data_IF_952561310913
#
_entry.id   IF_952561310913
#
_cell.length_a   1.000
_cell.length_b   1.000
_cell.length_c   1.000
_cell.angle_alpha   90.00
_cell.angle_beta   90.00
_cell.angle_gamma   90.00
#
_symmetry.space_group_name_H-M   'P 1'
#
loop_
_entity.id
_entity.type
_entity.pdbx_description
1 polymer ?
#
# COMPACT_ATOMS: atom_id res chain seq x y z
N UNK A 1 26.70 5.93 -30.57
CA UNK A 1 25.33 5.28 -29.68
C UNK A 1 26.30 5.19 -28.24
N UNK A 2 25.56 6.01 -27.29
CA UNK A 2 25.68 5.60 -25.83
C UNK A 2 24.53 4.76 -25.16
N UNK A 3 25.34 3.73 -24.34
CA UNK A 3 24.07 3.02 -23.86
C UNK A 3 24.56 2.96 -22.22
N UNK A 4 23.10 3.70 -21.74
CA UNK A 4 23.12 3.63 -20.20
C UNK A 4 22.18 3.03 -19.77
N UNK A 5 22.88 2.16 -18.64
CA UNK A 5 22.12 1.51 -17.85
C UNK A 5 21.48 2.31 -16.55
N UNK A 6 19.96 1.69 -16.23
CA UNK A 6 19.39 2.87 -15.01
C UNK A 6 18.33 1.76 -14.70
N UNK A 7 18.90 0.98 -13.45
CA UNK A 7 17.67 0.31 -13.21
C UNK A 7 16.54 1.22 -12.07
N UNK A 8 15.22 0.15 -12.20
CA UNK A 8 14.02 0.84 -10.95
C UNK A 8 13.91 2.16 -11.42
N UNK A 9 13.78 2.14 -13.42
CA UNK A 9 13.65 4.03 -13.62
C UNK A 9 12.42 4.44 -13.69
N UNK A 10 11.42 3.22 -13.74
CA UNK A 10 9.34 3.48 -12.71
C UNK A 10 9.11 3.92 -12.33
N UNK A 11 10.40 3.60 -11.03
CA UNK A 11 9.92 3.62 -9.79
C UNK A 11 10.78 5.14 -9.35
N UNK A 12 11.53 5.99 -9.98
CA UNK A 12 12.04 7.22 -9.50
C UNK A 12 11.98 7.92 -10.77
N UNK A 13 10.54 7.95 -11.39
CA UNK A 13 10.12 8.86 -12.45
C UNK A 13 10.96 10.43 -12.62
N UNK A 14 10.80 11.18 -11.68
CA UNK A 14 11.55 12.73 -12.12
C UNK A 14 12.91 12.35 -11.84
N UNK A 15 13.20 11.48 -11.20
CA UNK A 15 15.33 11.55 -11.30
C UNK A 15 15.42 10.76 -12.72
N UNK A 16 14.98 10.22 -12.88
CA UNK A 16 14.72 10.00 -14.28
C UNK A 16 14.96 10.63 -15.34
N UNK A 17 13.43 11.42 -15.16
CA UNK A 17 13.23 12.67 -16.40
C UNK A 17 14.08 13.61 -16.29
N UNK A 18 14.74 14.31 -15.18
CA UNK A 18 15.75 14.96 -15.09
C UNK A 18 16.82 14.52 -15.65
N UNK A 19 17.25 13.54 -15.54
CA UNK A 19 18.66 12.77 -16.09
C UNK A 19 18.26 12.82 -17.58
N UNK A 20 17.54 12.08 -18.31
CA UNK A 20 16.79 12.46 -19.70
C UNK A 20 17.24 13.92 -19.97
N UNK A 21 16.79 15.02 -19.61
CA UNK A 21 16.53 16.46 -19.67
C UNK A 21 18.24 16.93 -19.86
N UNK A 22 18.76 16.17 -18.50
CA UNK A 22 20.81 16.35 -18.73
C UNK A 22 20.81 16.44 -19.66
N UNK A 23 21.07 15.42 -20.09
CA UNK A 23 21.72 14.33 -21.12
C UNK A 23 21.36 15.09 -22.78
N UNK A 24 19.75 15.67 -23.03
CA UNK A 24 19.57 16.49 -23.89
C UNK A 24 20.59 17.79 -23.98
N UNK A 25 20.81 18.30 -22.88
CA UNK A 25 21.47 19.44 -22.32
C UNK A 25 23.05 19.59 -22.88
N UNK A 26 23.45 18.26 -22.52
CA UNK A 26 24.58 17.46 -22.96
C UNK A 26 24.94 17.98 -24.47
N UNK A 27 23.87 17.36 -25.23
CA UNK A 27 23.69 17.19 -26.79
C UNK A 27 23.71 15.45 -26.90
N UNK A 28 22.61 14.91 -25.85
CA UNK A 28 22.90 13.45 -26.04
C UNK A 28 21.33 13.23 -26.26
N UNK A 29 20.73 12.95 -27.45
CA UNK A 29 19.50 12.62 -27.74
C UNK A 29 19.07 10.93 -26.97
N UNK A 30 17.63 10.61 -27.20
CA UNK A 30 17.15 9.52 -26.44
C UNK A 30 16.53 9.15 -27.64
N UNK A 31 17.20 7.75 -28.51
CA UNK A 31 17.05 7.36 -29.57
C UNK A 31 15.93 6.04 -29.42
N UNK A 32 16.30 5.26 -28.17
CA UNK A 32 15.96 3.77 -27.82
C UNK A 32 16.06 3.45 -26.81
N UNK A 33 15.15 2.73 -26.10
CA UNK A 33 14.83 1.84 -24.74
C UNK A 33 15.16 0.41 -24.73
N UNK A 34 15.68 -0.42 -24.10
CA UNK A 34 15.37 -1.48 -23.95
C UNK A 34 14.53 -1.77 -22.74
N UNK A 35 13.95 -1.93 -22.62
CA UNK A 35 12.55 -2.20 -21.33
C UNK A 35 13.19 -3.64 -20.11
N UNK A 36 13.34 -4.11 -20.82
CA UNK A 36 13.62 -5.78 -20.64
C UNK A 36 15.28 -5.14 -19.95
N UNK A 37 16.46 -4.74 -20.27
CA UNK A 37 17.43 -4.97 -19.94
C UNK A 37 17.77 -3.46 -18.80
N UNK A 38 16.87 -2.45 -18.86
CA UNK A 38 16.72 -1.42 -18.78
C UNK A 38 17.77 -0.06 -19.23
N UNK A 39 17.72 -0.29 -20.41
CA UNK A 39 19.22 0.32 -20.87
C UNK A 39 18.68 1.05 -21.88
N UNK A 40 18.92 2.71 -21.79
CA UNK A 40 18.56 3.45 -22.66
C UNK A 40 19.90 4.08 -23.80
N UNK A 41 19.35 3.97 -24.90
CA UNK A 41 20.24 4.26 -25.80
C UNK A 41 20.10 5.54 -26.72
N UNK A 42 21.25 6.35 -26.56
CA UNK A 42 21.46 7.86 -27.01
C UNK A 42 22.58 7.85 -28.30
N UNK A 43 22.12 8.66 -28.87
CA UNK A 43 22.81 9.17 -29.96
C UNK A 43 23.39 10.88 -29.80
N UNK A 44 24.50 11.30 -30.05
CA UNK A 44 25.14 12.76 -30.37
C UNK A 44 23.81 13.42 -30.97
N UNK A 45 23.74 14.48 -30.29
CA UNK A 45 22.65 15.56 -31.04
C UNK A 45 23.00 16.79 -30.77
N UNK A 46 21.99 17.79 -31.37
CA UNK A 46 22.43 19.37 -30.92
C UNK A 46 22.19 19.39 -29.19
N UNK A 47 22.88 20.40 -28.69
CA UNK A 47 22.21 21.05 -27.53
C UNK A 47 21.17 21.36 -27.20
N UNK A 48 20.14 20.57 -26.84
CA UNK A 48 18.92 21.45 -26.30
C UNK A 48 18.33 21.43 -25.01
N UNK A 49 17.88 22.73 -24.34
CA UNK A 49 16.74 22.50 -22.97
C UNK A 49 15.43 21.96 -23.23
N UNK A 50 15.60 20.85 -22.80
CA UNK A 50 13.84 20.24 -22.89
C UNK A 50 13.75 19.04 -21.60
N UNK A 51 12.46 19.48 -21.20
CA UNK A 51 12.18 18.77 -20.33
C UNK A 51 11.46 17.64 -20.47
N UNK A 52 11.77 16.31 -20.60
CA UNK A 52 11.23 14.87 -20.46
C UNK A 52 10.32 14.57 -19.38
N UNK A 53 9.36 13.70 -20.03
CA UNK A 53 8.16 13.34 -19.33
C UNK A 53 7.88 11.63 -19.78
N UNK A 54 7.56 10.82 -18.68
CA UNK A 54 7.51 9.56 -19.25
C UNK A 54 6.52 9.14 -18.68
N UNK A 55 5.32 8.40 -19.69
CA UNK A 55 3.65 8.47 -20.18
C UNK A 55 3.79 6.67 -20.10
N UNK A 56 2.37 5.96 -18.89
CA UNK A 56 2.57 4.64 -19.10
C UNK A 56 0.83 4.86 -19.62
N UNK A 57 0.54 4.29 -20.75
CA UNK A 57 -0.76 4.16 -21.72
C UNK A 57 -1.39 3.21 -22.16
N UNK A 58 -2.30 3.04 -22.34
CA UNK A 58 -2.82 1.97 -22.82
C UNK A 58 -2.81 2.60 -24.72
N UNK A 59 -2.95 3.56 -24.95
CA UNK A 59 -3.01 4.70 -25.99
C UNK A 59 -1.99 4.13 -27.52
N UNK A 60 -2.36 4.01 -28.49
CA UNK A 60 -1.48 3.81 -29.87
C UNK A 60 -0.41 4.67 -29.70
N UNK A 61 0.68 4.80 -30.08
CA UNK A 61 2.13 5.74 -30.13
C UNK A 61 1.41 7.18 -30.20
N UNK A 62 0.51 7.24 -30.61
CA UNK A 62 0.42 9.33 -30.67
C UNK A 62 -0.22 9.49 -29.17
N UNK A 63 0.36 11.02 -29.02
CA UNK A 63 -0.12 11.84 -27.98
C UNK A 63 -1.50 12.25 -27.94
N UNK A 64 -2.06 12.54 -27.14
CA UNK A 64 -3.71 13.35 -26.87
C UNK A 64 -3.24 14.94 -27.68
N UNK A 65 -4.38 15.03 -28.50
CA UNK A 65 -4.09 16.42 -29.14
C UNK A 65 -3.67 17.80 -28.22
N UNK A 66 -4.60 17.62 -27.01
CA UNK A 66 -4.26 18.75 -26.45
C UNK A 66 -2.62 18.73 -25.52
N UNK A 67 -1.79 17.66 -25.57
CA UNK A 67 -0.57 17.58 -25.23
C UNK A 67 0.35 17.81 -26.59
N UNK A 68 0.30 17.55 -27.55
CA UNK A 68 0.66 17.98 -28.81
C UNK A 68 0.67 19.92 -28.97
N UNK A 69 -0.90 20.14 -28.77
CA UNK A 69 -0.93 21.58 -28.98
C UNK A 69 -0.11 22.57 -28.40
N UNK A 70 0.21 21.72 -26.85
CA UNK A 70 0.83 22.12 -25.30
C UNK A 70 2.27 22.19 -25.65
N UNK A 71 3.58 21.54 -26.75
CA UNK A 71 4.03 21.38 -27.49
C UNK A 71 5.16 20.05 -26.84
N UNK A 72 4.16 19.38 -26.72
CA UNK A 72 4.71 17.55 -26.52
C UNK A 72 4.93 16.90 -27.30
N UNK A 73 6.48 16.17 -27.73
CA UNK A 73 6.31 15.47 -28.88
C UNK A 73 6.74 13.85 -28.50
N UNK A 74 6.49 13.13 -29.06
CA UNK A 74 7.24 11.76 -28.83
C UNK A 74 8.89 11.38 -29.35
N UNK A 75 9.76 11.37 -28.31
CA UNK A 75 11.14 11.07 -28.40
C UNK A 75 11.38 9.69 -28.67
N UNK A 76 10.30 8.62 -27.75
CA UNK A 76 10.59 7.45 -28.08
C UNK A 76 9.13 6.56 -27.48
N UNK A 77 8.87 5.64 -28.35
CA UNK A 77 7.38 4.54 -27.68
C UNK A 77 7.71 3.48 -28.06
N UNK A 78 7.86 2.26 -26.88
CA UNK A 78 7.53 1.07 -26.54
C UNK A 78 6.51 0.04 -25.88
N UNK A 79 6.29 0.00 -26.54
CA UNK A 79 4.74 -0.96 -25.69
C UNK A 79 3.75 0.06 -25.11
N UNK A 80 3.56 0.01 -23.89
CA UNK A 80 2.64 0.86 -23.08
C UNK A 80 4.10 2.40 -23.00
N UNK A 81 4.83 2.15 -23.27
CA UNK A 81 6.06 3.36 -22.64
C UNK A 81 5.98 4.37 -23.43
N UNK A 82 5.81 6.10 -22.90
CA UNK A 82 6.30 6.91 -23.87
C UNK A 82 6.93 7.42 -23.52
N UNK A 83 8.16 8.41 -23.82
CA UNK A 83 9.56 9.10 -23.26
C UNK A 83 8.70 10.40 -24.25
N UNK A 84 8.59 11.16 -23.88
CA UNK A 84 7.81 12.60 -24.08
C UNK A 84 9.18 13.90 -24.20
N UNK A 85 9.10 14.52 -24.95
CA UNK A 85 10.17 15.78 -24.66
C UNK A 85 8.96 17.18 -25.36
N UNK A 86 9.46 17.66 -24.36
CA UNK A 86 8.94 19.77 -24.78
C UNK A 86 9.98 21.00 -24.31
N UNK A 87 10.06 20.95 -25.59
CA UNK A 87 11.00 22.30 -25.47
C UNK A 87 10.48 23.82 -24.97
N UNK A 88 9.05 24.04 -25.14
CA UNK A 88 8.37 25.30 -24.55
C UNK A 88 8.93 25.63 -23.38
N UNK A 89 9.06 27.18 -22.84
CA UNK A 89 9.01 27.50 -21.48
C UNK A 89 8.32 29.28 -21.84
N UNK A 90 7.19 28.94 -20.99
CA UNK A 90 6.61 27.85 -20.39
C UNK A 90 6.31 26.97 -20.65
N UNK A 91 5.76 25.62 -20.11
CA UNK A 91 5.30 24.51 -20.27
C UNK A 91 3.63 24.83 -19.68
N UNK A 92 2.80 24.95 -20.47
CA UNK A 92 1.21 24.75 -20.02
C UNK A 92 0.39 23.89 -19.84
N UNK A 93 0.70 22.72 -19.75
CA UNK A 93 0.04 21.61 -19.65
C UNK A 93 1.45 20.29 -19.12
N UNK A 94 0.72 19.49 -18.31
CA UNK A 94 1.46 18.19 -18.32
C UNK A 94 0.62 17.19 -18.23
N UNK A 95 1.56 16.35 -19.02
CA UNK A 95 0.85 14.68 -19.12
C UNK A 95 0.49 14.09 -17.47
N UNK A 96 -0.40 13.40 -17.91
CA UNK A 96 -0.97 12.67 -16.95
C UNK A 96 -0.07 11.29 -16.16
N UNK A 97 0.13 11.25 -14.94
CA UNK A 97 0.87 10.34 -13.86
C UNK A 97 0.31 8.77 -13.88
N UNK A 98 -1.14 8.49 -14.20
CA UNK A 98 -1.94 8.11 -13.92
C UNK A 98 -2.01 6.57 -14.32
N UNK A 99 -0.92 6.18 -15.60
CA UNK A 99 -0.70 4.72 -15.79
C UNK A 99 0.08 4.66 -15.41
N UNK A 100 1.35 5.14 -14.81
CA UNK A 100 2.62 5.03 -14.33
C UNK A 100 2.30 4.63 -12.83
N UNK A 101 1.79 5.05 -12.11
CA UNK A 101 1.16 5.14 -11.02
C UNK A 101 0.40 3.88 -10.74
N UNK A 102 -0.36 3.48 -11.34
CA UNK A 102 -1.38 1.93 -11.85
C UNK A 102 -0.84 1.11 -12.05
N UNK A 103 0.36 1.03 -12.91
CA UNK A 103 1.06 0.16 -13.11
C UNK A 103 1.98 -0.69 -11.72
N UNK A 104 2.67 0.89 -11.09
CA UNK A 104 3.98 0.30 -10.34
C UNK A 104 3.71 -0.39 -8.93
N UNK A 105 2.07 0.45 -8.79
CA UNK A 105 1.25 -0.33 -7.67
C UNK A 105 0.83 -2.14 -8.13
N UNK A 106 0.48 -2.09 -8.95
CA UNK A 106 0.54 -3.63 -9.24
C UNK A 106 1.54 -4.36 -9.23
N UNK A 107 2.70 -3.74 -9.25
CA UNK A 107 4.19 -4.74 -9.53
C UNK A 107 4.59 -4.68 -8.21
N UNK A 108 4.13 -3.70 -7.01
CA UNK A 108 4.43 -3.75 -5.52
C UNK A 108 3.94 -4.56 -5.02
N UNK A 109 2.52 -5.12 -5.48
CA UNK A 109 1.55 -5.88 -5.12
C UNK A 109 2.48 -7.37 -4.86
N UNK A 110 2.49 -7.66 -6.32
CA UNK A 110 2.86 -9.10 -6.30
C UNK A 110 4.15 -9.39 -5.39
N UNK A 111 4.97 -8.38 -5.83
CA UNK A 111 6.18 -8.11 -5.22
C UNK A 111 6.00 -8.59 -3.26
N UNK A 112 4.80 -7.89 -2.70
CA UNK A 112 4.26 -8.15 -1.57
C UNK A 112 3.89 -9.24 -0.78
N UNK A 113 3.00 -9.88 -1.87
CA UNK A 113 2.77 -10.70 -1.72
C UNK A 113 3.84 -12.48 -1.94
N UNK A 114 4.44 -12.15 -2.71
CA UNK A 114 6.27 -13.25 -2.81
C UNK A 114 6.57 -13.17 -1.42
N UNK A 115 6.99 -11.39 -1.15
CA UNK A 115 7.74 -11.15 0.02
C UNK A 115 7.08 -11.43 1.71
N UNK A 116 5.32 -11.46 1.46
CA UNK A 116 5.10 -12.21 2.71
C UNK A 116 5.02 -13.75 2.65
N UNK A 117 4.75 -14.48 1.77
CA UNK A 117 5.39 -15.84 1.25
C UNK A 117 6.38 -16.40 2.02
N UNK A 118 7.75 -15.47 1.77
CA UNK A 118 8.87 -15.28 2.11
C UNK A 118 8.99 -15.49 3.12
N UNK A 119 8.52 -14.08 4.13
CA UNK A 119 8.26 -14.15 5.71
C UNK A 119 7.63 -14.89 6.38
N UNK A 120 6.75 -15.64 6.06
CA UNK A 120 5.88 -16.77 6.42
C UNK A 120 7.30 -18.14 6.56
N UNK A 121 7.97 -18.41 5.58
CA UNK A 121 9.06 -19.44 5.49
C UNK A 121 10.24 -19.35 6.38
N UNK A 122 10.33 -17.83 6.77
CA UNK A 122 11.17 -17.76 8.01
C UNK A 122 11.30 -17.91 9.08
N UNK A 123 9.68 -17.81 8.99
CA UNK A 123 9.44 -18.29 10.81
C UNK A 123 9.94 -19.34 11.53
N UNK A 124 9.57 -20.53 10.82
CA UNK A 124 10.28 -21.70 11.57
C UNK A 124 11.76 -21.77 11.85
N UNK A 125 12.40 -20.70 10.39
CA UNK A 125 13.83 -20.94 11.01
C UNK A 125 14.29 -20.11 11.67
N UNK A 126 13.45 -19.07 12.05
CA UNK A 126 13.88 -18.23 13.18
C UNK A 126 13.51 -18.45 14.63
N UNK A 127 12.48 -19.53 14.87
CA UNK A 127 11.74 -20.55 15.53
C UNK A 127 12.97 -21.21 15.71
N UNK A 128 13.60 -22.53 14.76
CA UNK A 128 14.72 -23.34 15.05
C UNK A 128 15.66 -22.52 15.37
N UNK A 129 16.28 -21.46 15.34
CA UNK A 129 17.68 -21.08 15.73
C UNK A 129 17.17 -19.78 17.57
N UNK A 130 15.85 -19.22 17.79
CA UNK A 130 15.52 -19.52 19.09
C UNK A 130 15.50 -20.87 19.93
N UNK A 131 15.29 -21.96 19.10
CA UNK A 131 15.43 -22.85 20.29
C UNK A 131 16.82 -23.01 20.22
N UNK A 132 17.72 -23.06 19.52
CA UNK A 132 18.42 -23.78 19.65
C UNK A 132 19.29 -22.65 20.77
N UNK A 133 19.50 -21.20 20.76
CA UNK A 133 19.81 -20.07 21.88
C UNK A 133 18.82 -20.78 23.38
N UNK A 134 18.34 -21.25 23.45
CA UNK A 134 17.26 -21.80 24.87
C UNK A 134 17.53 -22.53 25.47
N UNK A 135 18.10 -23.66 24.84
CA UNK A 135 18.05 -25.21 24.55
C UNK A 135 19.34 -25.57 24.21
N UNK A 136 20.26 -25.10 24.34
CA UNK A 136 21.80 -25.07 24.08
C UNK A 136 22.39 -27.12 24.01
N UNK A 137 22.07 -27.55 25.56
CA UNK A 137 22.31 -28.48 25.52
C UNK A 137 21.80 -29.84 24.87
N UNK A 138 20.44 -29.41 24.64
CA UNK A 138 19.80 -30.79 23.72
C UNK A 138 19.64 -30.59 22.51
N UNK A 139 20.28 -29.64 21.84
CA UNK A 139 20.45 -28.94 20.52
C UNK A 139 21.64 -29.53 19.95
N UNK A 140 21.39 -30.49 19.15
CA UNK A 140 22.49 -31.19 17.57
C UNK A 140 22.69 -30.94 16.93
N UNK A 141 23.83 -30.18 16.25
CA UNK A 141 23.88 -29.31 14.90
C UNK A 141 24.34 -30.30 13.98
N UNK A 142 23.57 -30.30 13.07
CA UNK A 142 23.72 -31.62 12.02
C UNK A 142 23.89 -30.10 10.62
N UNK A 143 25.50 -30.55 10.09
CA UNK A 143 25.46 -29.36 9.11
C UNK A 143 25.44 -30.39 7.45
N UNK A 144 24.22 -29.32 7.33
CA UNK A 144 23.68 -29.88 5.94
C UNK A 144 24.49 -29.74 4.76
N UNK A 145 24.59 -30.92 4.35
CA UNK A 145 25.52 -31.03 2.91
C UNK A 145 24.89 -29.88 1.71
N UNK A 146 24.17 -29.18 1.88
CA UNK A 146 23.68 -28.13 0.78
C UNK A 146 23.75 -26.84 1.63
N UNK A 147 24.56 -26.58 1.86
CA UNK A 147 24.40 -25.03 3.22
C UNK A 147 24.49 -23.73 2.36
N UNK A 148 25.26 -24.04 0.91
CA UNK A 148 25.60 -23.15 0.22
C UNK A 148 24.18 -22.44 -0.36
N UNK A 149 23.11 -23.50 -0.97
CA UNK A 149 22.28 -23.44 -1.54
C UNK A 149 21.27 -22.72 -0.52
N UNK A 150 21.27 -23.22 0.89
CA UNK A 150 20.93 -22.70 1.93
C UNK A 150 20.62 -21.32 1.91
N UNK A 151 21.84 -20.86 2.17
CA UNK A 151 22.46 -19.52 2.43
C UNK A 151 22.18 -18.56 0.82
N UNK A 152 22.30 -19.30 -0.11
CA UNK A 152 22.15 -18.38 -1.28
C UNK A 152 20.39 -18.41 -1.05
N UNK A 153 19.55 -18.62 -1.07
CA UNK A 153 17.87 -18.77 -0.52
C UNK A 153 17.83 -17.54 0.31
N UNK A 154 18.24 -17.93 1.64
CA UNK A 154 18.18 -17.31 2.71
C UNK A 154 18.60 -15.31 2.22
N UNK A 155 19.77 -15.17 1.40
CA UNK A 155 19.92 -13.87 1.09
C UNK A 155 19.02 -13.84 -0.58
N UNK A 156 18.61 -14.60 -0.94
CA UNK A 156 17.44 -14.02 -1.93
C UNK A 156 16.00 -13.73 -1.52
N UNK A 157 15.44 -14.31 -0.47
CA UNK A 157 14.73 -14.50 0.81
C UNK A 157 14.58 -12.58 1.48
N UNK A 158 16.21 -12.13 1.92
CA UNK A 158 16.11 -11.24 2.51
C UNK A 158 15.95 -10.00 1.32
N UNK A 159 16.68 -10.39 0.37
CA UNK A 159 17.12 -8.94 -0.86
C UNK A 159 15.69 -8.97 -1.50
N UNK A 160 14.92 -9.92 -1.19
CA UNK A 160 13.17 -9.51 -1.71
C UNK A 160 12.63 -8.88 -0.56
N UNK A 161 12.58 -8.96 -0.19
CA UNK A 161 11.62 -8.64 1.69
C UNK A 161 12.71 -7.03 1.35
N UNK A 162 13.54 -6.51 1.47
CA UNK A 162 14.11 -5.21 1.47
C UNK A 162 13.92 -4.44 0.24
N UNK A 163 13.64 -5.00 -1.30
CA UNK A 163 13.51 -4.81 -2.38
C UNK A 163 11.92 -4.03 -2.37
N UNK A 164 10.86 -5.11 -1.58
CA UNK A 164 9.83 -5.10 -1.49
C UNK A 164 9.29 -3.41 -0.42
N UNK A 165 10.03 -3.11 1.03
CA UNK A 165 10.40 -2.51 1.59
C UNK A 165 10.54 -1.28 0.47
N UNK A 166 11.96 -1.11 0.36
CA UNK A 166 11.89 0.21 -1.34
C UNK A 166 10.79 0.78 -1.81
N UNK A 167 10.15 -0.40 -2.48
CA UNK A 167 9.63 -0.19 -3.65
C UNK A 167 8.38 0.34 -3.08
N UNK A 168 7.26 -0.30 -1.97
CA UNK A 168 6.65 0.19 -1.90
C UNK A 168 6.82 1.61 -0.58
N UNK A 169 7.74 2.02 -0.53
CA UNK A 169 8.41 3.55 0.48
C UNK A 169 8.23 4.52 -0.70
N UNK A 170 8.94 4.54 -1.96
CA UNK A 170 8.78 5.15 -3.06
C UNK A 170 7.62 5.39 -4.00
N UNK A 171 7.09 4.39 -3.52
CA UNK A 171 5.67 4.13 -4.35
C UNK A 171 4.34 5.21 -3.12
N UNK A 172 4.80 5.17 -2.65
CA UNK A 172 3.96 6.16 -1.01
C UNK A 172 4.22 7.45 -1.23
N UNK A 173 5.71 7.73 -1.37
CA UNK A 173 6.99 9.05 -1.38
C UNK A 173 5.80 9.69 -2.71
N UNK A 174 5.37 8.82 -3.89
CA UNK A 174 5.00 9.20 -5.51
C UNK A 174 3.32 9.71 -5.37
N UNK A 175 2.36 8.63 -4.21
CA UNK A 175 1.55 8.54 -4.22
C UNK A 175 1.02 10.07 -3.44
N UNK A 176 2.33 10.43 -2.01
CA UNK A 176 1.83 11.67 -1.68
C UNK A 176 2.31 13.02 -2.09
N UNK A 177 3.12 12.73 -2.97
CA UNK A 177 3.42 13.86 -3.88
C UNK A 177 2.78 14.65 -5.01
N UNK A 178 2.14 13.21 -5.63
CA UNK A 178 1.39 13.31 -7.06
C UNK A 178 -0.19 13.54 -6.99
N UNK A 179 -0.31 12.86 -5.63
CA UNK A 179 -2.23 12.43 -5.54
C UNK A 179 -2.62 13.03 -4.56
N UNK A 180 -2.31 13.81 -3.62
CA UNK A 180 -2.79 14.71 -2.46
C UNK A 180 -2.59 13.25 -1.29
N UNK A 181 -2.19 12.18 -1.25
CA UNK A 181 -2.59 10.96 -0.24
C UNK A 181 -1.48 11.46 1.40
N UNK A 182 -1.39 12.44 1.43
CA UNK A 182 -0.94 13.54 2.25
C UNK A 182 -2.31 13.66 4.05
N UNK A 183 -1.43 12.91 4.75
CA UNK A 183 -2.70 12.56 5.99
C UNK A 183 -2.05 14.23 6.55
N UNK A 184 -3.50 15.04 6.47
CA UNK A 184 -3.22 16.58 7.13
C UNK A 184 -2.48 16.27 8.73
N UNK A 185 -1.35 17.44 8.85
CA UNK A 185 -1.13 17.39 9.81
C UNK A 185 -1.20 18.60 10.61
N UNK A 186 -1.81 17.93 11.84
CA UNK A 186 -2.56 19.03 13.30
C UNK A 186 -1.27 19.01 13.96
N UNK A 187 -0.40 19.97 14.07
CA UNK A 187 0.83 19.96 15.39
C UNK A 187 0.15 20.30 16.48
N UNK A 188 0.07 19.81 17.45
CA UNK A 188 -0.61 20.02 18.74
C UNK A 188 0.34 19.48 19.88
N UNK A 189 0.33 20.43 20.79
CA UNK A 189 0.83 20.35 22.02
C UNK A 189 -0.11 19.93 23.17
N UNK A 190 0.23 18.54 24.09
CA UNK A 190 -0.08 18.29 24.77
C UNK A 190 -1.58 16.44 24.19
N UNK A 191 -0.71 15.98 23.30
CA UNK A 191 -1.78 14.70 23.30
C UNK A 191 -1.81 13.78 23.92
N UNK A 192 -3.07 12.44 23.76
CA UNK A 192 -3.25 11.60 24.56
C UNK A 192 -4.27 10.36 23.52
N UNK A 193 -3.29 9.24 23.56
CA UNK A 193 -3.71 7.90 22.75
C UNK A 193 -4.43 6.85 23.44
N UNK A 194 -5.33 6.30 22.26
CA UNK A 194 -6.25 5.56 22.57
C UNK A 194 -6.17 4.30 21.33
N UNK A 195 -5.55 3.13 21.93
CA UNK A 195 -5.80 2.01 21.40
C UNK A 195 -6.89 0.93 20.76
N UNK A 196 -7.17 0.92 19.64
CA UNK A 196 -8.44 -0.09 18.77
C UNK A 196 -7.98 -1.18 18.11
N UNK A 197 -8.03 -2.11 18.15
CA UNK A 197 -7.64 -3.05 17.45
C UNK A 197 -8.91 -3.65 16.85
N UNK A 198 -8.72 -3.97 15.72
CA UNK A 198 -9.72 -4.59 14.83
C UNK A 198 -11.02 -3.77 14.37
N UNK A 199 -10.59 -2.63 14.63
CA UNK A 199 -11.87 -1.43 13.85
C UNK A 199 -12.14 -1.55 12.62
N UNK A 200 -11.29 -2.39 11.44
CA UNK A 200 -11.52 -2.26 9.94
C UNK A 200 -13.08 -3.00 9.67
N UNK A 201 -13.34 -4.59 10.74
CA UNK A 201 -14.27 -4.82 10.69
C UNK A 201 -15.29 -4.69 11.71
N UNK A 202 -15.80 -3.05 11.59
CA UNK A 202 -17.30 -2.35 12.38
C UNK A 202 -16.61 -1.25 12.36
N UNK A 203 -16.26 -0.50 10.97
CA UNK A 203 -16.38 0.69 10.73
C UNK A 203 -17.45 1.83 11.25
N UNK A 204 -18.54 1.58 11.28
CA UNK A 204 -20.11 2.05 12.03
C UNK A 204 -19.23 2.54 13.46
N UNK A 205 -18.76 1.58 14.30
CA UNK A 205 -18.81 1.86 15.40
C UNK A 205 -17.61 2.82 15.95
N UNK A 206 -16.34 2.57 14.81
CA UNK A 206 -15.02 3.68 14.99
C UNK A 206 -15.41 4.73 14.67
N UNK A 207 -16.90 5.29 13.84
CA UNK A 207 -16.98 6.33 12.87
C UNK A 207 -18.05 6.99 14.61
N UNK A 208 -18.88 6.43 14.97
CA UNK A 208 -19.04 6.50 16.32
C UNK A 208 -18.54 7.12 17.48
N UNK A 209 -17.47 6.43 17.56
CA UNK A 209 -16.68 6.21 18.80
C UNK A 209 -15.67 8.03 18.41
N UNK A 210 -15.61 7.68 17.26
CA UNK A 210 -14.51 9.02 16.55
C UNK A 210 -15.65 10.33 16.72
N UNK A 211 -16.73 10.40 16.70
CA UNK A 211 -18.10 11.39 17.03
C UNK A 211 -17.85 11.75 18.34
N UNK A 212 -18.16 10.59 19.41
CA UNK A 212 -18.25 11.18 20.71
C UNK A 212 -16.86 11.76 21.58
N UNK A 213 -16.02 11.34 20.76
CA UNK A 213 -15.14 11.73 21.54
C UNK A 213 -14.50 13.52 21.27
N UNK A 214 -14.83 13.98 19.48
CA UNK A 214 -15.09 15.28 19.13
C UNK A 214 -15.67 15.84 19.97
N UNK A 215 -17.38 15.04 20.42
CA UNK A 215 -18.08 15.99 21.32
C UNK A 215 -17.65 15.77 22.75
N UNK A 216 -16.64 15.26 23.32
CA UNK A 216 -16.25 15.33 24.31
C UNK A 216 -15.25 16.05 24.57
N UNK A 217 -14.60 16.86 23.50
CA UNK A 217 -13.36 17.47 23.26
C UNK A 217 -12.98 17.20 23.35
N UNK A 218 -12.52 16.11 22.29
CA UNK A 218 -11.28 15.29 21.98
C UNK A 218 -11.09 14.96 20.58
N UNK A 219 -10.56 16.28 19.41
CA UNK A 219 -10.27 16.08 18.64
C UNK A 219 -9.20 15.00 17.89
N UNK A 220 -9.49 14.14 17.23
CA UNK A 220 -8.38 13.22 16.46
C UNK A 220 -7.18 14.31 15.77
N UNK A 221 -5.96 13.74 16.16
CA UNK A 221 -4.95 14.32 14.94
C UNK A 221 -4.36 13.48 14.40
N UNK A 222 -4.29 12.62 14.74
CA UNK A 222 -3.84 11.60 13.60
C UNK A 222 -3.89 10.02 13.96
N UNK A 223 -3.63 8.82 12.97
CA UNK A 223 -3.51 7.77 13.44
C UNK A 223 -2.39 6.85 13.28
N UNK A 224 -2.02 5.98 13.83
CA UNK A 224 -0.23 5.42 13.72
C UNK A 224 -0.38 4.11 12.30
N UNK A 225 0.54 4.61 12.18
CA UNK A 225 0.95 3.79 10.95
C UNK A 225 0.21 2.12 10.42
N UNK A 226 0.14 1.84 11.49
CA UNK A 226 -0.81 0.41 11.45
C UNK A 226 -1.86 0.22 11.43
N UNK A 227 -2.69 1.41 11.84
CA UNK A 227 -3.79 2.22 12.28
C UNK A 227 -4.65 1.97 13.17
N UNK A 228 -3.79 1.20 14.38
CA UNK A 228 -4.07 0.45 15.75
C UNK A 228 -4.23 2.06 16.80
N UNK A 229 -3.49 2.86 16.99
CA UNK A 229 -3.20 3.65 17.77
C UNK A 229 -3.80 5.03 17.25
N UNK A 230 -4.77 5.70 18.09
CA UNK A 230 -5.58 6.82 17.86
C UNK A 230 -5.04 7.89 18.87
N UNK A 231 -4.65 9.13 18.05
CA UNK A 231 -3.50 10.21 18.83
C UNK A 231 -4.65 11.57 18.67
N UNK A 232 -4.93 11.78 20.01
CA UNK A 232 -6.11 13.01 20.37
C UNK A 232 -5.18 14.27 21.19
N UNK A 233 -6.22 15.51 21.01
CA UNK A 233 -5.93 16.45 21.78
C UNK A 233 -7.12 17.05 22.36
N UNK A 234 -6.91 17.57 23.29
CA UNK A 234 -7.89 17.86 23.93
C UNK A 234 -8.02 19.20 23.50
N UNK A 235 -9.53 19.84 22.80
CA UNK A 235 -10.16 20.96 21.75
C UNK A 235 -11.55 21.12 22.60
N UNK A 236 -11.51 22.44 22.31
CA UNK A 236 -13.33 22.31 22.73
C UNK A 236 -14.13 21.61 21.80
N UNK A 237 -15.11 21.15 22.32
CA UNK A 237 -16.45 20.31 22.01
C UNK A 237 -16.57 20.32 20.51
N UNK A 238 -16.40 19.57 19.68
CA UNK A 238 -17.23 20.54 18.32
C UNK A 238 -17.63 18.64 17.37
N UNK A 239 -19.10 19.25 17.14
CA UNK A 239 -19.49 18.13 16.03
C UNK A 239 -18.83 17.87 14.70
N UNK A 240 -18.01 17.17 14.59
CA UNK A 240 -17.23 16.42 13.54
C UNK A 240 -17.68 15.28 13.29
N UNK A 241 -18.20 14.62 11.67
CA UNK A 241 -18.71 13.76 10.58
C UNK A 241 -17.51 12.92 10.48
N UNK A 242 -17.47 11.53 10.98
CA UNK A 242 -15.89 10.89 10.70
C UNK A 242 -16.82 9.59 9.66
N UNK A 243 -15.88 9.66 8.29
CA UNK A 243 -16.28 8.59 7.45
C UNK A 243 -15.26 7.50 7.44
N UNK A 244 -15.41 6.28 7.56
CA UNK A 244 -14.49 5.33 7.11
C UNK A 244 -14.76 5.17 5.41
N UNK A 245 -13.74 5.37 4.59
CA UNK A 245 -14.07 4.93 3.14
C UNK A 245 -13.27 3.36 2.66
N UNK A 246 -13.42 2.79 2.27
CA UNK A 246 -13.17 1.39 1.66
C UNK A 246 -12.95 1.29 0.25
N UNK A 247 -11.52 1.56 -0.40
CA UNK A 247 -11.08 1.78 -2.06
C UNK A 247 -10.68 0.74 -2.16
N UNK A 248 -11.08 -0.36 -3.10
CA UNK A 248 -10.15 -1.33 -4.17
C UNK A 248 -9.88 -0.43 -5.33
N UNK A 249 -8.61 -0.41 -5.15
CA UNK A 249 -7.83 0.76 -6.07
C UNK A 249 -8.48 2.23 -6.09
N UNK A 250 -8.29 2.51 -5.49
CA UNK A 250 -8.64 4.14 -5.10
C UNK A 250 -7.57 4.69 -6.42
N UNK A 251 -8.67 5.49 -7.23
CA UNK A 251 -8.10 5.93 -8.35
C UNK A 251 -7.62 7.31 -7.93
N UNK A 252 -6.20 8.04 -8.61
CA UNK A 252 -5.19 8.92 -8.49
C UNK A 252 -5.68 10.02 -8.24
N UNK A 253 -7.12 10.58 -8.48
CA UNK A 253 -7.77 11.94 -8.05
C UNK A 253 -8.87 11.75 -6.86
N UNK A 254 -8.14 10.59 -6.18
CA UNK A 254 -9.42 10.61 -5.32
C UNK A 254 -9.44 11.29 -3.99
N UNK A 255 -8.23 11.67 -3.51
CA UNK A 255 -7.96 12.29 -1.79
C UNK A 255 -8.02 13.77 -2.70
N UNK A 256 -8.46 14.16 -3.57
CA UNK A 256 -8.48 15.39 -4.33
C UNK A 256 -9.73 16.32 -4.21
N UNK A 257 -10.38 15.06 -4.96
CA UNK A 257 -11.95 15.33 -5.01
C UNK A 257 -12.86 15.84 -3.52
N UNK A 258 -12.55 14.60 -2.19
CA UNK A 258 -12.85 15.23 -1.19
C UNK A 258 -11.95 16.15 -0.61
N UNK A 259 -11.06 16.11 -0.63
CA UNK A 259 -10.35 17.44 -0.29
C UNK A 259 -11.08 19.09 -0.77
N UNK A 260 -11.09 18.79 -1.95
CA UNK A 260 -12.21 20.38 -2.80
C UNK A 260 -13.39 20.27 -1.82
N UNK A 261 -14.04 18.92 -1.20
CA UNK A 261 -15.33 19.04 -1.00
C UNK A 261 -15.50 19.55 1.18
N UNK A 262 -14.12 19.45 1.48
CA UNK A 262 -13.82 20.50 2.65
C UNK A 262 -13.43 19.49 3.45
N UNK A 263 -13.26 17.50 2.98
CA UNK A 263 -13.06 16.91 3.92
C UNK A 263 -12.01 16.74 4.28
N UNK A 264 -11.38 16.93 5.27
CA UNK A 264 -9.87 16.50 5.86
C UNK A 264 -9.47 14.89 5.69
N UNK A 265 -8.48 14.58 5.48
CA UNK A 265 -7.87 12.75 5.99
C UNK A 265 -7.50 12.83 6.99
N UNK A 266 -7.41 11.85 7.74
CA UNK A 266 -6.74 11.56 8.95
C UNK A 266 -6.21 10.70 9.17
N UNK A 267 -6.26 9.53 7.98
CA UNK A 267 -5.75 8.43 7.88
C UNK A 267 -5.91 7.97 6.52
N UNK A 268 -4.72 7.39 6.10
CA UNK A 268 -4.90 6.33 5.03
C UNK A 268 -3.98 5.60 5.18
N UNK A 269 -4.39 3.94 4.99
CA UNK A 269 -3.77 3.03 4.69
C UNK A 269 -2.61 2.22 3.75
N UNK A 270 -1.10 1.77 4.28
CA UNK A 270 0.02 1.85 3.50
C UNK A 270 -0.41 0.55 2.26
N UNK A 271 -1.33 0.13 2.17
CA UNK A 271 -1.68 -0.54 1.46
C UNK A 271 -2.69 0.09 0.21
N UNK A 272 -1.83 -0.38 -0.95
CA UNK A 272 -2.45 0.38 -2.23
C UNK A 272 -3.52 -0.46 -2.95
N UNK A 273 -3.68 -2.33 -2.58
CA UNK A 273 -4.99 -2.48 -3.23
C UNK A 273 -6.60 -2.36 -2.75
N UNK A 274 -6.15 -2.48 -1.00
CA UNK A 274 -6.85 -2.56 -0.19
C UNK A 274 -6.86 -1.03 0.72
N UNK A 275 -7.23 0.37 0.37
CA UNK A 275 -6.78 1.37 1.38
C UNK A 275 -8.07 1.75 1.75
N UNK A 276 -7.69 1.95 2.97
CA UNK A 276 -7.74 2.21 4.43
C UNK A 276 -8.40 3.89 4.55
N UNK A 277 -9.39 4.65 4.43
CA UNK A 277 -9.43 5.98 4.79
C UNK A 277 -10.06 6.58 5.92
N UNK A 278 -9.76 7.27 6.64
CA UNK A 278 -10.27 8.07 7.90
C UNK A 278 -10.59 9.56 7.66
N UNK A 279 -11.88 9.99 7.22
CA UNK A 279 -12.03 11.48 6.76
C UNK A 279 -12.50 12.20 7.82
N UNK A 280 -12.47 13.05 7.82
CA UNK A 280 -13.55 14.14 9.12
C UNK A 280 -14.14 15.72 8.36
N UNK A 281 -15.16 15.80 8.61
CA UNK A 281 -15.75 16.80 8.15
C UNK A 281 -16.69 17.64 9.65
N UNK A 282 -16.49 19.10 9.86
CA UNK A 282 -17.03 19.68 11.27
C UNK A 282 -18.79 19.85 10.37
N UNK A 283 -19.81 20.46 11.55
CA UNK A 283 -20.66 21.11 10.71
C UNK A 283 -21.60 21.60 12.03
N UNK A 284 -22.75 22.14 11.98
CA UNK A 284 -23.13 23.01 13.04
C UNK A 284 -24.52 22.15 13.33
N UNK A 285 -24.72 23.30 14.24
CA UNK A 285 -25.84 22.08 15.28
C UNK A 285 -27.59 22.80 13.98
N UNK A 286 -27.61 21.87 13.29
CA UNK A 286 -29.36 21.94 12.59
C UNK A 286 -29.14 21.53 10.89
N UNK A 287 -27.36 21.24 10.97
CA UNK A 287 -27.22 20.92 9.53
C UNK A 287 -27.26 19.35 9.84
N UNK A 288 -27.48 18.48 8.29
CA UNK A 288 -27.81 17.29 8.13
C UNK A 288 -25.97 16.49 8.24
N UNK A 289 -25.46 15.46 9.25
CA UNK A 289 -24.06 14.95 9.48
C UNK A 289 -23.72 14.71 7.96
N UNK A 290 -22.67 15.47 7.85
CA UNK A 290 -21.72 15.28 6.65
C UNK A 290 -21.38 13.46 6.02
N UNK A 291 -21.89 13.02 5.03
CA UNK A 291 -21.34 12.16 4.81
C UNK A 291 -20.60 12.15 3.16
N UNK A 292 -19.86 10.75 2.62
CA UNK A 292 -19.75 10.51 1.66
C UNK A 292 -20.85 10.43 0.56
N UNK A 293 -21.88 9.96 0.94
CA UNK A 293 -23.09 8.99 -0.14
C UNK A 293 -24.48 9.16 1.24
N UNK A 294 -25.85 9.40 0.68
CA UNK A 294 -27.35 10.02 1.50
C UNK A 294 -27.44 8.40 1.00
N UNK A 295 -27.07 7.98 -0.07
CA UNK A 295 -28.24 6.85 -0.73
C UNK A 295 -27.89 5.41 -0.06
N UNK A 296 -29.06 5.10 0.09
CA UNK A 296 -28.68 3.28 0.70
C UNK A 296 -28.19 2.53 0.07
N UNK A 297 -28.27 2.82 -1.46
CA UNK A 297 -28.09 1.84 -2.10
C UNK A 297 -26.43 1.42 -2.19
N UNK A 298 -25.78 2.78 -2.23
CA UNK A 298 -24.22 3.21 -2.88
C UNK A 298 -23.81 2.33 -1.03
N UNK A 299 -24.58 2.70 -0.01
CA UNK A 299 -24.02 2.23 0.95
C UNK A 299 -24.00 0.36 1.39
N UNK A 300 -24.96 0.17 0.98
CA UNK A 300 -25.35 -1.40 0.81
C UNK A 300 -24.32 -1.82 -0.32
N UNK A 301 -23.56 -1.34 -1.49
CA UNK A 301 -22.83 -1.75 -2.37
C UNK A 301 -21.16 -1.48 -1.00
N UNK A 302 -20.58 -0.59 -0.34
CA UNK A 302 -19.66 -0.49 0.21
C UNK A 302 -19.77 -1.81 1.47
N UNK A 303 -20.92 -1.84 1.92
CA UNK A 303 -21.07 -2.58 3.34
C UNK A 303 -20.49 -4.30 2.35
N UNK A 304 -21.35 -4.42 1.34
CA UNK A 304 -21.22 -5.69 1.18
C UNK A 304 -19.38 -5.84 0.27
N UNK A 305 -18.94 -4.87 -0.17
CA UNK A 305 -17.60 -4.93 -0.90
C UNK A 305 -16.68 -4.90 0.50
N UNK A 306 -16.78 -4.65 1.95
CA UNK A 306 -15.98 -4.95 3.08
C UNK A 306 -16.27 -5.76 3.34
N UNK A 307 -17.52 -6.62 3.44
CA UNK A 307 -17.86 -8.16 3.44
C UNK A 307 -16.99 -9.28 3.40
N UNK A 308 -17.20 -8.99 1.26
CA UNK A 308 -16.32 -10.08 0.37
C UNK A 308 -15.33 -10.57 1.04
N UNK A 309 -14.35 -8.85 1.23
CA UNK A 309 -13.18 -8.80 0.94
C UNK A 309 -12.68 -9.53 2.52
N UNK A 310 -13.13 -9.51 2.91
CA UNK A 310 -12.85 -9.53 4.70
C UNK A 310 -13.09 -11.39 4.93
N UNK A 311 -14.08 -11.57 4.39
CA UNK A 311 -14.64 -13.04 4.03
C UNK A 311 -13.70 -13.43 3.69
N UNK A 312 -13.08 -13.47 2.29
CA UNK A 312 -12.05 -13.98 1.15
C UNK A 312 -10.75 -14.28 2.02
N UNK A 313 -10.68 -13.24 2.73
CA UNK A 313 -9.45 -12.86 3.75
C UNK A 313 -9.28 -14.37 4.61
N UNK A 314 -10.73 -14.13 5.11
CA UNK A 314 -11.07 -15.07 6.62
C UNK A 314 -10.78 -16.48 5.69
N UNK A 315 -11.33 -16.83 4.90
CA UNK A 315 -11.32 -18.22 4.20
C UNK A 315 -9.76 -18.58 4.17
N UNK A 316 -9.05 -17.93 3.15
CA UNK A 316 -7.63 -18.03 3.26
C UNK A 316 -6.93 -18.38 4.07
N UNK A 317 -7.40 -17.43 4.98
CA UNK A 317 -6.30 -18.00 6.99
C UNK A 317 -6.83 -19.18 7.11
N UNK A 318 -8.03 -19.49 7.05
CA UNK A 318 -8.89 -20.97 7.43
C UNK A 318 -8.24 -22.03 6.65
N UNK A 319 -8.53 -22.08 5.73
CA UNK A 319 -7.32 -23.08 4.62
C UNK A 319 -6.16 -23.58 5.13
N UNK A 320 -5.14 -22.12 5.20
CA UNK A 320 -4.09 -21.95 5.43
C UNK A 320 -3.67 -23.14 7.10
N UNK A 321 -4.40 -22.42 7.85
CA UNK A 321 -4.26 -23.06 9.30
C UNK A 321 -4.73 -24.39 9.50
N UNK A 322 -5.96 -24.51 8.42
CA UNK A 322 -6.52 -25.78 8.69
C UNK A 322 -5.13 -27.01 8.15
N UNK A 323 -4.44 -26.47 7.12
CA UNK A 323 -3.62 -27.20 6.17
C UNK A 323 -2.19 -27.50 7.76
N UNK A 324 -1.81 -26.10 7.85
CA UNK A 324 -0.85 -26.37 9.17
C UNK A 324 -1.14 -26.98 9.91
N UNK A 325 -2.56 -27.23 10.75
CA UNK A 325 -2.80 -28.46 11.65
C UNK A 325 -2.95 -29.76 11.26
N UNK A 326 -3.76 -29.80 10.29
CA UNK A 326 -3.35 -31.45 9.13
C UNK A 326 -2.16 -31.85 8.95
N UNK A 327 -1.03 -30.77 8.58
CA UNK A 327 0.42 -31.55 8.84
C UNK A 327 1.14 -31.63 10.32
N UNK A 328 0.45 -30.90 11.16
CA UNK A 328 0.94 -31.35 12.43
C UNK A 328 0.50 -32.20 13.37
N UNK A 329 -0.60 -32.78 12.81
CA UNK A 329 -1.34 -33.83 13.44
C UNK A 329 -1.75 -35.12 12.73
N UNK A 330 -1.08 -35.39 11.18
CA UNK A 330 -0.44 -35.83 10.82
C UNK A 330 0.97 -36.64 10.90
N UNK A 331 1.49 -35.73 11.22
CA UNK A 331 3.12 -36.11 11.43
C UNK A 331 2.79 -36.43 13.02
N UNK A 332 2.03 -36.25 13.75
CA UNK A 332 1.93 -37.08 15.36
C UNK A 332 2.13 -38.21 15.97
N UNK A 333 2.58 -39.48 14.96
CA UNK A 333 2.82 -40.53 15.59
C UNK A 333 4.40 -40.27 15.09
N UNK A 334 5.07 -39.35 14.14
CA UNK A 334 6.16 -39.86 13.92
C UNK A 334 7.55 -39.36 14.51
N UNK A 335 7.24 -38.30 14.93
CA UNK A 335 8.14 -37.48 15.83
C UNK A 335 7.47 -37.49 17.59
N UNK A 336 9.14 -38.02 18.31
CA UNK A 336 8.90 -38.23 20.08
C UNK A 336 8.68 -35.84 20.21
N UNK A 337 7.24 -36.05 20.67
CA UNK A 337 6.61 -34.41 20.81
C UNK A 337 7.53 -33.91 22.25
N UNK A 338 8.14 -32.72 21.70
CA UNK A 338 8.51 -32.71 23.06
C UNK A 338 7.95 -31.02 23.89
N UNK A 339 7.75 -30.38 24.50
CA UNK A 339 7.45 -29.54 25.04
C UNK A 339 7.03 -28.66 24.00
N UNK A 340 7.96 -28.24 23.41
CA UNK A 340 8.07 -26.99 22.17
C UNK A 340 7.04 -27.53 21.54
N UNK A 341 6.64 -29.01 20.88
CA UNK A 341 5.59 -28.88 20.47
C UNK A 341 3.91 -29.08 20.64
N UNK A 342 4.42 -29.12 21.71
CA UNK A 342 3.02 -28.85 22.41
C UNK A 342 2.62 -27.03 22.80
N UNK A 343 3.52 -26.37 23.04
CA UNK A 343 3.56 -24.89 22.97
C UNK A 343 2.88 -24.15 21.44
N UNK A 344 3.75 -24.82 20.21
CA UNK A 344 3.41 -24.71 18.59
C UNK A 344 1.89 -25.26 18.16
N UNK A 345 1.61 -26.74 19.19
CA UNK A 345 -0.09 -26.84 18.54
C UNK A 345 -0.91 -26.04 19.45
N UNK A 346 -0.83 -25.54 20.76
CA UNK A 346 -1.25 -24.51 21.74
C UNK A 346 -1.48 -23.05 20.90
N UNK A 347 -0.38 -22.71 20.14
CA UNK A 347 -0.63 -21.52 19.40
C UNK A 347 -1.33 -21.97 17.77
N UNK A 348 -0.91 -22.55 17.25
CA UNK A 348 -1.83 -23.15 16.20
C UNK A 348 -3.77 -22.88 16.29
N UNK A 349 -3.96 -23.70 17.68
CA UNK A 349 -5.31 -23.92 18.29
C UNK A 349 -5.88 -22.24 18.28
N UNK A 350 -5.33 -21.69 19.15
CA UNK A 350 -5.40 -20.33 19.63
C UNK A 350 -5.70 -19.53 18.34
N UNK A 351 -4.69 -19.94 17.60
CA UNK A 351 -4.62 -18.49 16.22
C UNK A 351 -5.90 -19.04 15.69
N UNK A 352 -6.55 -20.03 15.28
CA UNK A 352 -7.47 -21.05 14.58
C UNK A 352 -8.78 -19.87 15.09
N UNK A 353 -8.84 -19.32 16.00
CA UNK A 353 -9.85 -18.59 16.93
C UNK A 353 -9.95 -17.03 16.09
N UNK A 354 -8.64 -16.63 16.19
CA UNK A 354 -8.86 -15.22 15.48
C UNK A 354 -9.58 -15.16 14.19
N UNK A 355 -9.27 -16.36 13.41
CA UNK A 355 -10.40 -15.53 11.90
C UNK A 355 -11.88 -16.18 12.07
N UNK A 356 -12.23 -16.32 13.19
CA UNK A 356 -13.71 -16.71 13.75
C UNK A 356 -14.18 -15.60 14.17
N UNK A 357 -13.20 -14.44 15.11
CA UNK A 357 -13.74 -13.44 15.43
C UNK A 357 -14.19 -12.44 14.47
N UNK A 358 -13.34 -12.12 13.58
CA UNK A 358 -13.34 -11.02 12.41
C UNK A 358 -14.65 -11.67 11.97
N UNK A 359 -14.90 -12.50 11.56
CA UNK A 359 -16.10 -12.90 10.64
C UNK A 359 -17.53 -12.56 11.46
N UNK A 360 -17.44 -13.03 12.97
CA UNK A 360 -18.26 -12.50 13.77
C UNK A 360 -18.72 -10.90 13.94
N UNK A 361 -17.52 -10.33 13.76
CA UNK A 361 -17.53 -8.58 13.69
C UNK A 361 -18.02 -8.23 12.95
N UNK A 362 -17.27 -8.13 11.30
CA UNK A 362 -18.10 -8.67 9.95
C UNK A 362 -19.60 -8.57 9.90
N UNK A 363 -19.98 -9.72 10.36
CA UNK A 363 -21.41 -10.26 9.93
C UNK A 363 -22.24 -9.22 10.96
N UNK A 364 -22.02 -8.95 11.98
CA UNK A 364 -22.38 -8.26 12.81
C UNK A 364 -22.37 -6.76 12.49
N UNK A 365 -21.53 -6.16 11.94
CA UNK A 365 -21.55 -4.94 10.79
C UNK A 365 -22.68 -4.80 10.08
N UNK A 366 -22.37 -5.80 9.15
CA UNK A 366 -23.14 -5.95 7.95
C UNK A 366 -25.05 -6.22 8.59
N UNK A 367 -25.32 -6.94 9.58
CA UNK A 367 -26.37 -6.64 10.24
C UNK A 367 -27.01 -5.16 10.89
N UNK A 368 -26.13 -4.44 11.57
CA UNK A 368 -26.26 -2.83 11.87
C UNK A 368 -26.60 -2.60 10.62
N UNK A 369 -26.25 -2.27 9.51
CA UNK A 369 -26.38 -1.45 7.94
C UNK A 369 -27.23 -2.32 7.60
N UNK A 370 -27.95 -2.80 7.68
CA UNK A 370 -29.33 -3.58 7.55
C UNK A 370 -29.97 -2.39 8.17
N UNK A 371 -30.00 -1.96 9.64
CA UNK A 371 -31.34 -1.79 10.19
C UNK A 371 -31.51 -0.09 9.94
N UNK A 372 -30.38 0.38 8.75
CA UNK A 372 -29.99 1.73 8.59
C UNK A 372 -30.41 2.17 7.26
#
# INVERSE_FOLDING_TARGET
MIKKWRPFWSYDLEKTERWLSSFALEGKELVDINLLSRKFIFEEAERKEVEYQIIYDNSKNELPRRLKDSGWENSVSQGKWKFVKNSNNPIEAYPSRDGVLKRNRTHSFVLSCVSLLYGFQLIPFVIAMLSLLIYPEDSTFVPSPLWSITILYFLQVIAVIVLTIYMTRKLRAFDVKFFGASVDAVSSIGTFSKWKFGWMYAPDLLENWLSDMAMQGNQLVRVSKMGTKFVFVKSTPKLISYVYDYQLKASPNYYEVHKSAGWQLKFTSSSWYAKYSIWQKEYEIGEEKPRFTYDSIEKKGQVRKVMLVNVSLVAYFIVILSFALWINLSNYHVYERNTFDQILMGTLFFSSLIPISIVIRTFQYAMRMRKV
#
